data_IF_864045910978
#
_entry.id   IF_864045910978
#
_cell.length_a   1.000
_cell.length_b   1.000
_cell.length_c   1.000
_cell.angle_alpha   90.00
_cell.angle_beta   90.00
_cell.angle_gamma   90.00
#
_symmetry.space_group_name_H-M   'P 1'
#
loop_
_entity.id
_entity.type
_entity.pdbx_description
1 polymer ?
#
# COMPACT_ATOMS: atom_id res chain seq x y z
N UNK A 1 -36.67 21.82 -8.49
CA UNK A 1 -35.41 20.97 -8.80
C UNK A 1 -35.54 19.60 -8.79
N UNK A 2 -35.19 18.72 -9.75
CA UNK A 2 -35.64 17.18 -9.80
C UNK A 2 -34.97 16.74 -8.57
N UNK A 3 -35.53 15.91 -7.94
CA UNK A 3 -35.47 14.90 -6.51
C UNK A 3 -34.09 14.37 -6.50
N UNK A 4 -32.96 14.85 -6.90
CA UNK A 4 -32.01 13.75 -6.75
C UNK A 4 -32.10 12.33 -5.79
N UNK A 5 -31.99 11.47 -6.09
CA UNK A 5 -32.22 10.46 -5.11
C UNK A 5 -30.77 10.13 -4.27
N UNK A 6 -30.81 9.42 -3.15
CA UNK A 6 -29.63 9.23 -2.91
C UNK A 6 -28.59 8.33 -3.29
N UNK A 7 -28.72 7.54 -4.07
CA UNK A 7 -28.24 7.01 -5.23
C UNK A 7 -27.30 7.51 -5.78
N UNK A 8 -28.22 8.54 -6.52
CA UNK A 8 -27.44 9.74 -7.38
C UNK A 8 -26.48 10.39 -6.84
N UNK A 9 -26.65 10.92 -5.88
CA UNK A 9 -25.70 11.26 -4.87
C UNK A 9 -24.60 10.42 -4.44
N UNK A 10 -24.58 9.46 -3.93
CA UNK A 10 -23.48 8.46 -3.25
C UNK A 10 -22.79 8.15 -4.74
N UNK A 11 -23.41 7.84 -6.09
CA UNK A 11 -22.64 7.80 -7.54
C UNK A 11 -21.82 9.00 -7.62
N UNK A 12 -22.13 10.33 -7.44
CA UNK A 12 -21.11 11.41 -7.60
C UNK A 12 -20.41 11.56 -6.81
N UNK A 13 -20.37 10.80 -5.63
CA UNK A 13 -19.66 11.14 -4.55
C UNK A 13 -18.31 10.53 -4.38
N UNK A 14 -18.72 9.03 -4.74
CA UNK A 14 -17.71 7.58 -5.21
C UNK A 14 -16.76 8.83 -6.64
N UNK A 15 -17.24 9.34 -7.21
CA UNK A 15 -16.86 9.50 -9.15
C UNK A 15 -15.64 10.51 -7.70
N UNK A 16 -15.97 11.72 -6.96
CA UNK A 16 -14.93 12.75 -6.66
C UNK A 16 -14.20 11.86 -5.78
N UNK A 17 -14.49 11.05 -5.27
CA UNK A 17 -13.41 10.59 -3.78
C UNK A 17 -12.17 9.63 -4.86
N UNK A 18 -13.07 8.69 -5.78
CA UNK A 18 -12.03 8.18 -7.27
C UNK A 18 -10.74 8.97 -7.91
N UNK A 19 -11.53 10.50 -8.22
CA UNK A 19 -10.62 11.08 -8.65
C UNK A 19 -9.20 11.93 -7.95
N UNK A 20 -9.49 11.81 -6.23
CA UNK A 20 -8.90 12.61 -5.38
C UNK A 20 -9.20 14.23 -5.36
N UNK A 21 -10.39 13.76 -6.24
CA UNK A 21 -11.43 15.85 -5.85
C UNK A 21 -11.67 15.51 -4.15
N UNK A 22 -11.24 15.16 -3.23
CA UNK A 22 -11.73 15.35 -1.85
C UNK A 22 -12.29 16.52 -1.28
N UNK A 23 -11.89 17.40 -1.88
CA UNK A 23 -12.32 19.04 -1.45
C UNK A 23 -13.79 18.49 -2.22
N UNK A 24 -14.18 18.72 -3.58
CA UNK A 24 -15.30 18.65 -3.95
C UNK A 24 -16.15 17.43 -3.00
N UNK A 25 -15.79 16.46 -3.10
CA UNK A 25 -16.24 14.95 -2.58
C UNK A 25 -17.07 15.58 -1.31
N UNK A 26 -16.37 16.56 -0.39
CA UNK A 26 -16.64 17.01 0.93
C UNK A 26 -17.87 18.12 0.59
N UNK A 27 -17.69 18.99 -0.35
CA UNK A 27 -18.78 19.99 -0.25
C UNK A 27 -19.67 19.42 -0.76
N UNK A 28 -19.72 18.34 -1.76
CA UNK A 28 -20.96 17.29 -2.03
C UNK A 28 -21.70 16.94 -0.82
N UNK A 29 -20.83 15.92 -0.05
CA UNK A 29 -21.13 15.47 1.02
C UNK A 29 -22.28 16.53 2.30
N UNK A 30 -21.77 17.54 2.37
CA UNK A 30 -22.19 18.36 2.99
C UNK A 30 -23.26 19.64 2.67
N UNK A 31 -23.72 19.32 1.49
CA UNK A 31 -25.07 20.20 0.67
C UNK A 31 -26.07 18.35 0.54
N UNK A 32 -25.87 17.14 1.31
CA UNK A 32 -26.59 16.45 0.92
C UNK A 32 -27.58 16.23 2.22
N UNK A 33 -28.85 16.40 1.95
CA UNK A 33 -29.98 16.61 3.10
C UNK A 33 -30.05 15.31 3.98
N UNK A 34 -30.26 14.38 3.35
CA UNK A 34 -29.68 13.03 4.34
C UNK A 34 -28.18 11.91 3.63
N UNK A 35 -27.80 11.16 4.49
CA UNK A 35 -26.83 10.74 4.33
C UNK A 35 -26.98 9.30 5.24
N UNK A 36 -26.87 8.05 4.30
CA UNK A 36 -26.79 6.95 4.84
C UNK A 36 -25.44 6.17 4.99
N UNK A 37 -25.02 4.87 5.37
CA UNK A 37 -23.88 4.52 6.42
C UNK A 37 -22.98 4.32 4.62
N UNK A 38 -23.56 4.00 3.41
CA UNK A 38 -22.63 4.62 2.35
C UNK A 38 -22.13 5.70 2.44
N UNK A 39 -22.62 6.83 2.39
CA UNK A 39 -22.63 7.84 2.13
C UNK A 39 -21.06 8.22 3.20
N UNK A 40 -21.20 7.88 4.17
CA UNK A 40 -20.13 8.02 5.42
C UNK A 40 -19.35 6.99 4.97
N UNK A 41 -19.02 5.78 4.54
CA UNK A 41 -18.07 5.21 4.48
C UNK A 41 -16.75 5.48 3.06
N UNK A 42 -18.18 6.36 2.03
CA UNK A 42 -17.64 6.73 0.77
C UNK A 42 -16.23 8.24 1.33
N UNK A 43 -17.30 8.76 1.94
CA UNK A 43 -16.40 10.11 2.57
C UNK A 43 -15.73 10.20 3.30
N UNK A 44 -15.28 8.85 4.43
CA UNK A 44 -14.23 8.48 5.21
C UNK A 44 -13.17 7.82 4.34
N UNK A 45 -13.07 6.89 3.77
CA UNK A 45 -12.38 6.57 2.66
C UNK A 45 -11.60 7.25 2.07
N UNK A 46 -12.23 8.45 1.25
CA UNK A 46 -11.92 9.43 0.49
C UNK A 46 -10.82 10.14 1.27
N UNK A 47 -11.39 10.06 2.58
CA UNK A 47 -10.43 11.06 3.62
C UNK A 47 -8.93 10.22 3.60
N UNK A 48 -9.52 9.24 4.28
CA UNK A 48 -7.77 8.08 4.47
C UNK A 48 -7.03 7.73 3.58
N UNK A 49 -7.19 7.94 1.82
CA UNK A 49 -6.65 7.83 0.85
C UNK A 49 -5.57 8.75 0.70
N UNK A 50 -6.03 9.59 1.20
CA UNK A 50 -5.16 11.07 0.87
C UNK A 50 -3.65 11.29 1.64
N UNK A 51 -2.77 9.71 2.38
CA UNK A 51 -2.37 10.28 3.19
C UNK A 51 -2.22 10.94 4.25
N UNK A 52 -2.95 10.49 5.05
CA UNK A 52 -2.73 11.72 6.43
C UNK A 52 -3.18 12.89 6.66
N UNK A 53 -2.95 13.96 4.70
CA UNK A 53 -3.45 14.88 5.05
C UNK A 53 -5.16 15.69 5.41
N UNK A 54 -5.97 14.60 4.95
CA UNK A 54 -6.91 14.86 5.85
C UNK A 54 -7.46 14.30 6.79
N UNK A 55 -6.82 14.00 7.83
CA UNK A 55 -6.77 12.82 9.11
C UNK A 55 -7.85 13.73 9.82
N UNK A 56 -7.55 15.08 10.18
CA UNK A 56 -9.00 15.14 11.31
C UNK A 56 -10.09 15.36 10.61
N UNK A 57 -10.35 15.39 9.37
CA UNK A 57 -11.68 15.22 8.30
C UNK A 57 -12.18 13.77 8.56
N UNK A 58 -10.89 12.82 8.22
CA UNK A 58 -11.26 11.34 8.29
C UNK A 58 -11.70 10.97 9.97
N UNK A 59 -11.18 11.43 11.06
CA UNK A 59 -11.47 11.66 12.59
C UNK A 59 -12.79 12.21 12.85
N UNK A 60 -12.99 13.47 12.41
CA UNK A 60 -14.61 13.89 12.14
C UNK A 60 -15.54 13.34 11.83
N UNK A 61 -14.85 12.99 10.83
CA UNK A 61 -16.34 11.84 9.93
C UNK A 61 -16.49 10.81 10.79
N UNK A 62 -15.70 9.81 11.11
CA UNK A 62 -16.16 8.25 12.10
C UNK A 62 -16.52 9.05 13.25
N UNK A 63 -16.22 9.90 14.01
CA UNK A 63 -16.94 10.29 15.08
C UNK A 63 -18.38 10.79 14.76
N UNK A 64 -18.50 11.39 14.07
CA UNK A 64 -19.81 11.78 13.33
C UNK A 64 -20.79 10.32 12.43
N UNK A 65 -20.36 9.40 12.27
CA UNK A 65 -21.11 8.68 12.26
C UNK A 65 -21.81 7.63 13.58
N UNK A 66 -22.45 7.70 13.31
CA UNK A 66 -24.09 7.03 13.98
C UNK A 66 -24.25 5.33 14.05
N UNK A 67 -23.15 4.51 13.58
CA UNK A 67 -23.14 3.29 13.34
C UNK A 67 -21.51 2.57 12.59
N UNK A 68 -20.40 2.19 13.05
CA UNK A 68 -19.48 2.05 12.40
C UNK A 68 -19.16 0.28 12.34
N UNK A 69 -18.77 0.26 10.83
CA UNK A 69 -18.85 -0.73 9.94
C UNK A 69 -17.70 -1.04 9.84
N UNK A 70 -17.64 -2.32 8.99
CA UNK A 70 -16.13 -3.10 8.73
C UNK A 70 -15.20 -1.86 7.84
N UNK A 71 -16.02 -1.34 7.02
CA UNK A 71 -15.24 -0.19 6.32
C UNK A 71 -14.95 0.82 7.07
N UNK A 72 -15.85 1.40 8.13
CA UNK A 72 -15.21 2.18 8.60
C UNK A 72 -13.98 2.34 9.79
N UNK A 73 -13.68 1.38 10.09
CA UNK A 73 -12.71 0.68 10.96
C UNK A 73 -11.69 0.76 9.78
N UNK A 74 -11.32 -0.04 8.71
CA UNK A 74 -10.27 -0.01 7.80
C UNK A 74 -9.78 1.06 7.38
N UNK A 75 -10.56 2.17 7.02
CA UNK A 75 -10.39 3.73 6.92
C UNK A 75 -9.64 4.05 7.67
N UNK A 76 -10.51 4.16 9.03
CA UNK A 76 -9.90 4.88 9.70
C UNK A 76 -7.96 4.26 10.37
N UNK A 77 -8.31 3.21 10.31
CA UNK A 77 -6.80 2.21 10.99
C UNK A 77 -5.47 2.54 9.59
N UNK A 78 -6.58 2.74 8.36
CA UNK A 78 -5.38 3.36 6.93
C UNK A 78 -5.13 4.30 7.00
N UNK A 79 -5.96 5.29 7.51
CA UNK A 79 -5.66 7.02 7.83
C UNK A 79 -4.58 6.91 8.89
N UNK A 80 -4.25 5.95 9.81
CA UNK A 80 -3.73 6.52 11.08
C UNK A 80 -2.37 5.67 10.95
N UNK A 81 -2.53 4.19 10.01
CA UNK A 81 -1.25 3.85 9.64
C UNK A 81 -0.73 4.71 8.26
N UNK A 82 -0.75 5.72 7.92
CA UNK A 82 -0.33 6.51 6.93
C UNK A 82 0.05 7.75 7.64
N UNK A 83 -0.20 7.90 9.29
CA UNK A 83 0.65 8.94 10.15
C UNK A 83 1.52 8.13 10.54
N UNK A 84 1.99 7.13 10.71
CA UNK A 84 2.68 6.50 11.43
C UNK A 84 2.18 5.99 12.89
N UNK A 85 1.25 6.58 12.96
CA UNK A 85 0.35 6.30 14.75
C UNK A 85 0.03 5.16 14.87
N UNK A 86 1.01 4.14 14.89
CA UNK A 86 0.40 2.77 14.80
C UNK A 86 -0.01 2.14 16.42
N UNK A 87 0.44 3.30 17.73
CA UNK A 87 -0.25 2.81 18.92
C UNK A 87 -1.62 3.19 18.82
N UNK A 88 -2.31 4.26 18.41
CA UNK A 88 -3.12 4.61 17.88
C UNK A 88 -4.48 3.72 17.00
N UNK A 89 -3.86 3.10 15.64
CA UNK A 89 -3.92 2.17 15.07
C UNK A 89 -4.49 0.82 15.91
N UNK A 90 -3.64 0.62 16.97
CA UNK A 90 -3.63 -0.65 17.56
C UNK A 90 -4.43 -0.68 18.54
N UNK A 91 -4.65 0.42 19.25
CA UNK A 91 -5.78 0.88 20.44
C UNK A 91 -7.06 0.29 19.53
N UNK A 92 -7.76 0.80 18.29
CA UNK A 92 -8.82 0.84 17.69
C UNK A 92 -8.83 -0.69 17.55
N UNK A 93 -7.81 -1.27 16.93
CA UNK A 93 -7.91 -3.21 16.22
C UNK A 93 -7.64 -3.47 17.57
N UNK A 94 -7.31 -3.75 18.48
CA UNK A 94 -7.59 -4.60 19.92
C UNK A 94 -8.48 -4.52 20.60
N UNK A 95 -9.37 -3.02 20.75
CA UNK A 95 -10.37 -2.60 21.61
C UNK A 95 -12.04 -2.41 20.90
N UNK A 96 -11.52 -2.20 19.87
CA UNK A 96 -13.00 -1.77 19.55
C UNK A 96 -13.24 -2.26 18.37
N UNK A 97 -12.97 -3.08 17.77
CA UNK A 97 -13.26 -3.51 16.26
C UNK A 97 -13.30 -5.41 16.96
N UNK A 98 -14.54 -5.78 16.51
CA UNK A 98 -15.04 -7.38 17.45
C UNK A 98 -14.34 -8.09 16.34
N UNK A 99 -14.64 -8.15 15.22
CA UNK A 99 -13.61 -9.04 14.39
C UNK A 99 -12.74 -8.85 13.49
N UNK A 100 -11.84 -8.96 13.30
CA UNK A 100 -10.29 -8.38 12.38
C UNK A 100 -10.43 -9.35 11.08
N UNK A 101 -10.74 -8.49 9.74
CA UNK A 101 -10.86 -8.83 8.73
C UNK A 101 -9.54 -9.25 8.11
N UNK A 102 -9.08 -9.58 6.99
CA UNK A 102 -7.73 -9.46 5.98
C UNK A 102 -7.35 -7.95 5.68
N UNK A 103 -8.66 -7.69 5.59
CA UNK A 103 -7.85 -5.87 4.84
C UNK A 103 -7.23 -5.15 6.04
N UNK A 104 -7.95 -5.33 7.42
CA UNK A 104 -7.58 -4.74 8.47
C UNK A 104 -6.06 -5.29 8.80
N UNK A 105 -5.91 -6.36 9.01
CA UNK A 105 -4.52 -7.03 9.22
C UNK A 105 -3.50 -6.81 8.42
N UNK A 106 -4.08 -6.51 6.92
CA UNK A 106 -2.64 -6.18 6.32
C UNK A 106 -2.63 -4.69 6.09
N UNK A 107 -3.50 -3.96 6.72
CA UNK A 107 -3.11 -2.52 6.93
C UNK A 107 -2.44 -2.00 8.09
N UNK A 108 -2.63 -2.82 8.95
CA UNK A 108 -1.67 -2.80 10.27
C UNK A 108 -0.41 -3.27 10.32
N UNK A 109 -0.14 -4.78 9.21
CA UNK A 109 0.98 -5.17 9.01
C UNK A 109 2.05 -3.68 8.23
N UNK A 110 0.95 -3.29 7.48
CA UNK A 110 1.65 -2.25 6.40
C UNK A 110 2.28 -0.98 7.60
N UNK A 111 1.19 -0.86 8.62
CA UNK A 111 1.55 0.58 9.36
C UNK A 111 2.92 -0.02 10.37
N UNK A 112 2.94 -1.03 11.05
CA UNK A 112 3.95 -1.94 11.39
C UNK A 112 5.61 -1.56 10.23
N UNK A 113 5.13 -2.40 9.87
CA UNK A 113 6.41 -2.52 8.65
C UNK A 113 7.17 -0.86 7.96
N UNK A 114 6.02 0.04 8.16
CA UNK A 114 6.64 1.32 7.77
C UNK A 114 7.30 2.49 8.91
N UNK A 115 7.00 1.58 9.78
CA UNK A 115 7.34 2.28 11.60
C UNK A 115 8.42 1.35 11.52
N UNK A 116 9.23 0.43 11.13
CA UNK A 116 10.03 -0.52 11.47
C UNK A 116 10.19 -1.21 12.54
N UNK A 117 8.69 -1.83 13.02
CA UNK A 117 8.00 -2.46 13.89
C UNK A 117 8.17 -3.93 13.48
N UNK A 118 8.96 -4.39 13.01
CA UNK A 118 9.04 -5.40 12.10
C UNK A 118 8.62 -6.86 12.93
N UNK A 119 9.13 -7.24 14.13
CA UNK A 119 8.53 -7.93 14.57
C UNK A 119 6.99 -7.78 15.15
N UNK A 120 6.27 -7.00 15.42
CA UNK A 120 4.59 -6.62 15.03
C UNK A 120 3.68 -7.38 14.29
N UNK A 121 4.50 -6.76 12.92
CA UNK A 121 4.50 -7.14 11.71
C UNK A 121 3.82 -8.70 11.45
N UNK A 122 5.16 -9.16 11.79
CA UNK A 122 5.24 -10.74 11.42
C UNK A 122 4.56 -11.63 12.68
N UNK A 123 3.83 -11.08 13.36
CA UNK A 123 3.35 -11.33 14.98
C UNK A 123 1.46 -11.56 14.27
N UNK A 124 1.54 -10.53 14.10
CA UNK A 124 0.09 -10.06 12.79
C UNK A 124 -0.11 -10.87 11.21
N UNK A 125 0.43 -11.59 10.94
CA UNK A 125 0.87 -11.97 9.61
C UNK A 125 1.01 -13.51 10.32
N UNK A 126 1.82 -14.06 11.17
CA UNK A 126 1.47 -15.25 11.65
C UNK A 126 0.38 -15.85 11.75
N UNK A 127 -0.57 -14.80 12.81
CA UNK A 127 -1.67 -14.87 13.52
C UNK A 127 -2.53 -15.13 12.50
N UNK A 128 -2.77 -14.90 10.80
CA UNK A 128 -4.03 -15.12 10.21
C UNK A 128 -3.99 -16.27 9.65
N UNK A 129 -5.54 -16.85 9.76
CA UNK A 129 -5.47 -18.03 9.25
C UNK A 129 -5.60 -18.19 7.92
N UNK A 130 -6.58 -17.02 7.36
CA UNK A 130 -5.99 -17.24 5.49
C UNK A 130 -5.26 -15.96 5.28
N UNK A 131 -3.88 -16.34 3.86
CA UNK A 131 -3.16 -15.56 3.63
C UNK A 131 -3.61 -14.80 2.48
N UNK A 132 -3.85 -13.67 2.03
CA UNK A 132 -3.66 -13.24 0.82
C UNK A 132 -2.45 -12.82 -0.05
N UNK A 133 -2.26 -12.64 -1.43
CA UNK A 133 -1.43 -11.90 -1.98
C UNK A 133 -0.77 -10.44 -1.30
N UNK A 134 -1.72 -9.79 -1.19
CA UNK A 134 -1.28 -8.53 -0.15
C UNK A 134 -0.53 -9.03 1.15
N UNK A 135 -1.46 -9.42 2.21
CA UNK A 135 -0.68 -10.28 3.16
C UNK A 135 0.79 -10.70 2.92
N UNK A 136 1.07 -11.54 1.90
CA UNK A 136 2.55 -11.35 1.93
C UNK A 136 3.24 -10.25 1.27
N UNK A 137 2.92 -9.69 0.09
CA UNK A 137 3.23 -8.43 -0.38
C UNK A 137 3.77 -7.36 1.01
N UNK A 138 2.64 -7.26 2.08
CA UNK A 138 2.98 -6.21 3.42
C UNK A 138 3.60 -6.98 3.82
N UNK A 139 4.37 -8.14 4.34
CA UNK A 139 5.14 -8.37 5.02
C UNK A 139 6.51 -8.40 4.73
N UNK A 140 6.57 -8.63 3.13
CA UNK A 140 7.73 -8.79 2.43
C UNK A 140 8.32 -7.45 2.23
N UNK A 141 7.45 -6.38 1.65
CA UNK A 141 7.67 -4.89 1.72
C UNK A 141 8.38 -4.35 3.63
N UNK A 142 8.17 -5.00 4.59
CA UNK A 142 8.34 -4.74 5.92
C UNK A 142 9.86 -4.95 6.26
N UNK A 143 9.92 -6.42 6.03
CA UNK A 143 11.32 -7.02 5.62
C UNK A 143 12.91 -5.90 4.62
N UNK A 144 11.65 -5.48 3.81
CA UNK A 144 12.80 -4.77 2.83
C UNK A 144 12.99 -3.35 3.63
N UNK A 145 12.37 -2.74 4.14
CA UNK A 145 12.17 -1.92 4.89
C UNK A 145 13.02 -1.58 6.26
N UNK A 146 12.79 -3.00 6.73
CA UNK A 146 14.06 -3.34 7.60
C UNK A 146 15.38 -3.46 7.37
N UNK A 147 15.66 -4.30 6.12
CA UNK A 147 16.44 -4.28 5.75
C UNK A 147 16.56 -6.16 6.06
N UNK A 148 15.79 -7.01 7.02
CA UNK A 148 16.13 -8.18 6.76
C UNK A 148 15.68 -9.15 5.55
N UNK A 149 17.14 -8.98 4.71
CA UNK A 149 17.27 -9.91 3.21
C UNK A 149 16.81 -11.43 3.54
N UNK A 150 17.65 -11.94 4.86
CA UNK A 150 17.05 -13.28 4.89
C UNK A 150 15.50 -13.73 5.38
N UNK A 151 15.09 -12.88 6.34
CA UNK A 151 13.93 -13.13 6.25
C UNK A 151 12.85 -12.91 5.10
N UNK A 152 13.40 -11.93 4.44
CA UNK A 152 12.51 -11.63 3.21
C UNK A 152 11.97 -12.24 1.94
N UNK A 153 13.53 -13.40 2.17
CA UNK A 153 13.31 -14.29 1.00
C UNK A 153 12.81 -15.64 1.37
N UNK A 154 13.47 -16.09 2.89
CA UNK A 154 12.55 -16.96 3.28
C UNK A 154 10.56 -16.60 2.77
N UNK A 155 10.24 -16.01 2.99
CA UNK A 155 8.72 -14.86 2.96
C UNK A 155 8.39 -15.23 1.43
N UNK A 156 8.89 -15.15 0.91
CA UNK A 156 8.82 -15.44 -0.76
C UNK A 156 9.38 -16.80 -1.02
N UNK A 157 10.14 -17.70 -0.76
CA UNK A 157 10.19 -18.64 -1.03
C UNK A 157 8.76 -19.76 -0.50
N UNK A 158 8.07 -19.64 0.70
CA UNK A 158 7.04 -19.53 1.13
C UNK A 158 5.42 -19.05 0.34
N UNK A 159 5.77 -18.16 -0.07
CA UNK A 159 4.58 -17.68 -1.14
C UNK A 159 4.13 -18.89 -2.32
N UNK A 160 2.84 -19.18 -1.87
CA UNK A 160 2.12 -19.82 -2.97
C UNK A 160 2.39 -19.59 -4.47
N UNK A 161 2.23 -18.26 -4.92
CA UNK A 161 2.29 -17.43 -5.99
C UNK A 161 3.20 -16.31 -5.70
N UNK A 162 4.02 -15.70 -6.67
CA UNK A 162 4.86 -14.39 -7.00
C UNK A 162 3.71 -13.78 -7.97
N UNK A 163 3.81 -12.34 -7.93
CA UNK A 163 3.70 -11.40 -8.37
C UNK A 163 4.46 -10.55 -8.86
N UNK A 164 4.43 -9.81 -9.93
CA UNK A 164 5.34 -8.47 -10.71
C UNK A 164 6.21 -7.63 -9.05
N UNK A 165 5.09 -7.53 -7.99
CA UNK A 165 5.16 -6.81 -6.92
C UNK A 165 6.68 -6.98 -6.29
N UNK A 166 6.42 -8.95 -5.90
CA UNK A 166 6.89 -10.08 -5.00
C UNK A 166 8.39 -9.72 -5.84
N UNK A 167 8.67 -9.94 -7.02
CA UNK A 167 9.75 -9.71 -7.75
C UNK A 167 10.41 -8.71 -8.12
N UNK A 168 9.79 -7.31 -7.76
CA UNK A 168 10.53 -6.34 -8.00
C UNK A 168 10.66 -5.81 -6.32
N UNK A 169 10.15 -6.26 -5.85
CA UNK A 169 10.74 -6.33 -4.22
C UNK A 169 11.91 -6.60 -4.28
N UNK A 170 12.12 -7.85 -4.25
CA UNK A 170 13.15 -8.42 -4.05
C UNK A 170 14.46 -8.35 -4.67
N UNK A 171 14.24 -7.85 -6.01
CA UNK A 171 15.22 -6.69 -6.75
C UNK A 171 15.62 -5.54 -6.04
N UNK A 172 15.03 -4.99 -5.48
CA UNK A 172 15.52 -3.56 -4.68
C UNK A 172 16.33 -4.04 -3.62
N UNK A 173 15.62 -5.01 -2.46
CA UNK A 173 16.41 -5.81 -1.86
C UNK A 173 17.70 -6.32 -1.72
N UNK A 174 18.11 -6.76 -2.79
CA UNK A 174 19.92 -7.38 -2.71
C UNK A 174 20.28 -6.52 -3.47
N UNK A 175 19.54 -5.18 -4.65
CA UNK A 175 19.99 -4.09 -4.98
C UNK A 175 20.89 -3.32 -4.06
N UNK A 176 19.77 -3.06 -3.44
CA UNK A 176 20.58 -2.25 -1.69
C UNK A 176 21.37 -2.80 -0.81
N UNK A 177 21.66 -4.04 -0.68
CA UNK A 177 22.35 -5.44 -0.27
C UNK A 177 23.72 -5.15 -0.96
N UNK A 178 23.98 -4.75 -2.06
CA UNK A 178 25.04 -4.37 -2.82
C UNK A 178 24.97 -5.74 -3.64
N UNK A 179 24.46 -7.01 -3.40
CA UNK A 179 23.90 -8.32 -4.32
C UNK A 179 23.42 -8.61 -5.39
N UNK A 180 24.68 -7.58 -6.03
CA UNK A 180 24.28 -7.47 -7.49
C UNK A 180 23.61 -8.88 -8.57
N UNK A 181 24.84 -9.76 -8.29
CA UNK A 181 24.58 -10.66 -9.17
C UNK A 181 23.36 -11.47 -8.64
N UNK A 182 22.96 -11.85 -7.50
CA UNK A 182 21.60 -12.18 -7.13
C UNK A 182 20.32 -11.10 -7.23
N UNK A 183 20.50 -9.99 -7.65
CA UNK A 183 19.61 -9.21 -8.17
C UNK A 183 19.43 -9.59 -9.30
N UNK A 184 20.24 -9.81 -10.13
CA UNK A 184 19.51 -10.20 -11.10
C UNK A 184 19.71 -11.65 -11.38
N UNK A 185 19.97 -12.72 -10.78
CA UNK A 185 19.48 -13.91 -10.99
C UNK A 185 17.84 -13.91 -10.56
N UNK A 186 17.43 -13.51 -9.60
CA UNK A 186 15.98 -13.00 -9.40
C UNK A 186 15.47 -12.23 -10.54
N UNK A 187 15.86 -11.15 -11.38
CA UNK A 187 15.50 -10.60 -12.39
C UNK A 187 15.56 -11.85 -13.34
N UNK A 188 16.26 -12.68 -13.87
CA UNK A 188 16.49 -13.67 -14.63
C UNK A 188 15.17 -14.80 -14.19
N UNK A 189 14.70 -14.92 -13.42
CA UNK A 189 13.78 -16.11 -12.96
C UNK A 189 12.51 -15.47 -12.86
N UNK A 190 12.42 -14.22 -13.33
CA UNK A 190 10.89 -13.55 -13.40
C UNK A 190 10.48 -13.89 -14.21
N UNK A 191 8.77 -14.25 -14.54
CA UNK A 191 8.23 -15.06 -15.82
C UNK A 191 8.29 -14.10 -16.98
N UNK A 192 8.36 -12.55 -16.22
CA UNK A 192 7.74 -11.51 -17.39
C UNK A 192 8.65 -10.58 -17.06
N UNK A 193 9.26 -9.72 -17.52
CA UNK A 193 9.78 -8.88 -17.50
C UNK A 193 9.28 -7.28 -17.95
N UNK A 194 8.91 -6.66 -16.99
CA UNK A 194 8.21 -5.16 -16.83
C UNK A 194 9.19 -4.54 -16.93
N UNK A 195 8.41 -2.79 -17.28
CA UNK A 195 9.29 -1.93 -17.46
C UNK A 195 10.00 -1.30 -15.79
N UNK A 196 9.01 -1.83 -14.51
CA UNK A 196 9.21 -1.65 -13.48
C UNK A 196 10.47 -1.93 -12.99
N UNK A 197 10.41 -3.98 -13.06
CA UNK A 197 11.81 -4.29 -12.79
C UNK A 197 12.75 -4.04 -12.99
N UNK A 198 12.65 -3.92 -14.73
CA UNK A 198 14.08 -3.00 -15.40
C UNK A 198 14.54 -2.30 -14.73
N UNK A 199 13.71 -1.30 -14.79
CA UNK A 199 13.84 0.34 -13.93
C UNK A 199 14.53 -0.14 -12.35
N UNK A 200 13.95 -0.89 -11.53
CA UNK A 200 14.98 -1.36 -10.29
C UNK A 200 16.15 -1.71 -10.49
N UNK A 201 16.71 -2.80 -11.04
CA UNK A 201 17.77 -3.62 -11.80
C UNK A 201 18.54 -2.92 -12.10
N UNK A 202 18.12 -1.54 -13.35
CA UNK A 202 19.10 -0.52 -13.68
C UNK A 202 19.53 0.15 -12.45
N UNK A 203 18.60 0.69 -11.43
CA UNK A 203 18.80 1.52 -10.68
C UNK A 203 19.75 0.90 -9.56
N UNK A 204 19.55 -0.45 -9.37
CA UNK A 204 20.29 -1.29 -8.44
C UNK A 204 21.88 -1.32 -9.02
N UNK A 205 22.17 -1.51 -10.32
CA UNK A 205 23.63 -0.99 -10.45
C UNK A 205 23.63 0.30 -11.13
N UNK A 206 23.38 1.10 -10.91
CA UNK A 206 23.87 2.92 -11.69
C UNK A 206 23.72 3.05 -9.61
N UNK A 207 23.34 2.79 -8.72
CA UNK A 207 23.97 3.23 -7.36
C UNK A 207 24.87 2.25 -6.90
N UNK A 208 25.35 1.35 -7.35
CA UNK A 208 26.34 0.87 -6.82
C UNK A 208 27.41 0.83 -7.64
N UNK A 209 27.27 2.22 -8.79
CA UNK A 209 28.58 2.36 -9.68
C UNK A 209 28.85 1.03 -10.99
N UNK A 210 27.81 0.03 -11.40
CA UNK A 210 28.16 -0.82 -12.00
C UNK A 210 27.47 -0.61 -13.38
N UNK A 211 28.00 0.59 -14.17
CA UNK A 211 27.86 1.25 -15.70
C UNK A 211 27.99 -0.02 -16.61
N UNK A 212 28.53 -0.99 -16.71
CA UNK A 212 28.48 -1.93 -17.50
C UNK A 212 27.21 -2.69 -17.33
N UNK A 213 26.59 -2.99 -15.95
CA UNK A 213 25.30 -3.27 -15.46
C UNK A 213 24.22 -3.16 -16.39
N UNK A 214 24.57 -1.42 -15.36
CA UNK A 214 23.20 -0.15 -16.18
C UNK A 214 23.27 -0.57 -17.59
N UNK A 215 24.22 -0.16 -18.17
CA UNK A 215 23.85 -0.09 -19.97
C UNK A 215 23.36 -0.87 -20.26
N UNK A 216 24.05 -2.62 -20.44
CA UNK A 216 23.77 -4.13 -20.60
C UNK A 216 21.70 -3.98 -20.23
N UNK A 217 21.41 -3.28 -18.92
CA UNK A 217 19.91 -3.68 -18.74
C UNK A 217 19.39 -2.70 -19.82
N UNK A 218 19.78 -1.44 -19.71
CA UNK A 218 19.21 -0.36 -20.65
C UNK A 218 18.82 -0.61 -21.93
N UNK A 219 20.04 -1.56 -22.60
CA UNK A 219 20.09 -1.91 -23.84
C UNK A 219 18.46 -2.62 -24.03
N UNK A 220 18.19 -3.71 -23.14
CA UNK A 220 17.05 -4.62 -23.29
C UNK A 220 15.61 -4.14 -22.79
N UNK A 221 15.84 -2.62 -22.86
CA UNK A 221 14.76 -2.32 -22.45
C UNK A 221 13.41 -1.98 -23.50
N UNK A 222 13.01 -2.37 -24.45
CA UNK A 222 11.81 -1.74 -25.52
C UNK A 222 10.96 -0.48 -24.90
N UNK A 223 11.09 -0.02 -24.04
CA UNK A 223 10.36 1.30 -23.28
C UNK A 223 11.84 2.23 -22.49
N UNK A 224 11.89 3.01 -22.82
CA UNK A 224 12.71 4.05 -21.87
C UNK A 224 11.69 5.00 -21.91
N UNK A 225 11.87 5.33 -20.50
CA UNK A 225 11.13 7.01 -19.43
C UNK A 225 12.38 7.27 -19.40
N UNK A 226 11.35 8.94 -18.56
CA UNK A 226 12.83 9.87 -18.19
C UNK A 226 13.60 9.60 -17.16
N UNK A 227 13.39 8.60 -16.20
CA UNK A 227 14.17 7.62 -15.18
C UNK A 227 14.96 7.20 -15.30
N UNK A 228 15.00 6.20 -16.07
CA UNK A 228 15.96 5.01 -16.94
C UNK A 228 17.08 5.97 -17.72
N UNK A 229 16.28 6.82 -18.39
CA UNK A 229 17.03 7.59 -19.28
C UNK A 229 17.98 8.58 -18.22
N UNK A 230 17.83 9.17 -17.41
CA UNK A 230 18.73 9.99 -16.31
C UNK A 230 20.04 8.79 -15.65
N UNK A 231 19.49 7.48 -15.01
CA UNK A 231 20.09 6.80 -14.82
C UNK A 231 21.48 6.07 -15.05
N UNK A 232 21.61 6.58 -16.63
CA UNK A 232 22.60 6.53 -17.42
C UNK A 232 23.43 7.48 -17.51
N UNK A 233 23.06 9.23 -16.92
CA UNK A 233 24.09 10.00 -16.30
C UNK A 233 25.16 10.20 -15.18
#
# INVERSE_FOLDING_TARGET
MPERHLVTWNAMLAAFADSGHVEGAKSLFDSMPRRDMVTWATMLSAFAQQHGRFFDSAKRCFDLMPEWNTVAWNSMIQALAARLDTAAARAIFDGAVPEHDVVMINAMIAAHGENGELGDARELFDSMPERTIISWNSIVQACVIDGDVHGAVELVERMPRRDVLTWTALINLHSRASNLELAKSIFDQMPEHDVVACTALLMGFARNGDLEGTKRVYDTMLCKNSVTTLAMV
#
